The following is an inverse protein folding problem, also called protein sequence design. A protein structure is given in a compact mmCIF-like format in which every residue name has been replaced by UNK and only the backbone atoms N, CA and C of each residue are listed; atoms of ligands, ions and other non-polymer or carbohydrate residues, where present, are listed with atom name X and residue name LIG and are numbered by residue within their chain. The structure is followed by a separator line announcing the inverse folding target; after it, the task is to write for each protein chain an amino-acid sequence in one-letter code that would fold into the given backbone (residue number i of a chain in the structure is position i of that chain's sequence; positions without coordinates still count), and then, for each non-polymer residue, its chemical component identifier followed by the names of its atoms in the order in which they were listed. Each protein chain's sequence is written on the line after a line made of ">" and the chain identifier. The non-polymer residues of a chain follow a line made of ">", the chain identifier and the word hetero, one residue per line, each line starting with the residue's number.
data_IF_415777164067
#
_entry.id   IF_415777164067
#
_cell.length_a   1.000
_cell.length_b   1.000
_cell.length_c   1.000
_cell.angle_alpha   90.00
_cell.angle_beta   90.00
_cell.angle_gamma   90.00
#
_symmetry.space_group_name_H-M   'P 1'
#
loop_
_entity.id
_entity.type
_entity.pdbx_description
1 polymer ?
#
# COMPACT_ATOMS: atom_id res chain seq x y z
N UNK A 1 11.04 19.46 0.02
CA UNK A 1 11.94 19.17 1.20
C UNK A 1 11.74 18.92 2.35
N UNK A 2 11.13 20.19 2.62
CA UNK A 2 10.65 20.57 4.17
C UNK A 2 9.62 19.65 4.70
N UNK A 3 8.84 18.65 4.00
CA UNK A 3 7.75 17.68 4.55
C UNK A 3 8.27 16.19 4.51
N UNK A 4 9.66 16.42 3.83
CA UNK A 4 10.62 14.95 4.25
C UNK A 4 11.49 14.91 5.26
N UNK A 5 11.81 16.37 5.75
CA UNK A 5 12.78 16.39 6.99
C UNK A 5 11.37 16.55 8.18
N UNK A 6 10.12 16.73 8.05
CA UNK A 6 9.72 16.35 8.62
C UNK A 6 8.96 15.22 9.08
N UNK A 7 8.84 14.27 8.15
CA UNK A 7 8.70 12.62 8.39
C UNK A 7 9.81 12.41 9.14
N UNK A 8 11.42 12.66 8.72
CA UNK A 8 12.60 12.03 9.38
C UNK A 8 12.30 12.69 10.49
N UNK A 9 12.34 13.91 10.94
CA UNK A 9 12.05 14.46 12.45
C UNK A 9 11.63 13.48 13.35
N UNK A 10 9.73 12.91 12.87
CA UNK A 10 9.34 12.30 13.65
C UNK A 10 9.90 10.77 13.41
N UNK A 11 9.98 10.68 12.31
CA UNK A 11 10.75 8.88 12.61
C UNK A 11 11.70 8.58 13.49
N UNK A 12 12.81 10.15 13.59
CA UNK A 12 14.00 9.56 14.83
C UNK A 12 13.17 9.68 16.13
N UNK A 13 12.14 10.36 16.23
CA UNK A 13 11.37 10.69 17.72
C UNK A 13 10.75 9.95 18.27
N UNK A 14 10.92 8.90 17.26
CA UNK A 14 9.58 7.87 17.31
C UNK A 14 10.10 6.78 18.38
N UNK A 15 9.40 6.33 19.57
CA UNK A 15 9.91 5.08 20.54
C UNK A 15 9.03 3.66 20.19
N UNK A 16 9.63 2.95 19.95
CA UNK A 16 8.74 1.22 20.29
C UNK A 16 8.95 0.96 21.48
N UNK A 17 7.94 0.54 22.12
CA UNK A 17 7.88 0.11 23.59
C UNK A 17 7.82 -1.82 23.85
N UNK A 18 7.51 -1.98 24.39
CA UNK A 18 7.18 -3.75 24.85
C UNK A 18 6.54 -4.42 23.67
N UNK A 19 6.76 -5.60 23.22
CA UNK A 19 6.13 -6.21 22.12
C UNK A 19 4.87 -6.93 22.80
N UNK A 20 3.54 -6.61 22.17
CA UNK A 20 2.52 -7.86 22.58
C UNK A 20 1.98 -8.54 21.99
N UNK A 21 2.33 -10.18 21.98
CA UNK A 21 1.93 -11.26 21.22
C UNK A 21 0.34 -10.99 21.33
N UNK A 22 -0.46 -11.64 19.67
CA UNK A 22 -1.81 -12.05 19.79
C UNK A 22 -1.46 -13.47 19.08
N UNK A 23 -1.91 -14.51 19.22
CA UNK A 23 -1.26 -15.46 18.93
C UNK A 23 -0.08 -15.53 17.77
N UNK A 24 -0.22 -15.81 16.39
CA UNK A 24 1.08 -15.40 15.80
C UNK A 24 1.67 -14.14 15.48
N UNK A 25 0.67 -13.11 15.71
CA UNK A 25 1.47 -11.83 15.63
C UNK A 25 1.94 -11.38 16.89
N UNK A 26 2.91 -10.61 16.43
CA UNK A 26 3.27 -9.55 17.14
C UNK A 26 3.25 -8.19 17.24
N UNK A 27 2.95 -7.48 17.97
CA UNK A 27 2.71 -6.22 18.06
C UNK A 27 3.72 -5.02 18.77
N UNK A 28 4.50 -4.39 18.37
CA UNK A 28 5.81 -3.40 19.04
C UNK A 28 4.94 -2.46 18.72
N UNK A 29 4.17 -1.26 20.04
CA UNK A 29 3.24 -0.49 19.69
C UNK A 29 4.61 0.94 19.45
N UNK A 30 4.35 2.14 18.75
CA UNK A 30 5.36 2.91 18.65
C UNK A 30 4.00 4.68 19.48
N UNK A 31 5.17 5.16 19.49
CA UNK A 31 4.57 6.40 20.30
C UNK A 31 5.84 7.89 20.32
N UNK A 32 4.76 9.09 20.02
CA UNK A 32 5.87 10.16 19.50
C UNK A 32 4.66 10.68 18.13
N UNK A 33 5.27 11.10 17.07
CA UNK A 33 4.35 12.40 16.75
C UNK A 33 4.21 13.33 16.35
N UNK A 34 3.21 14.47 15.64
CA UNK A 34 2.69 15.76 16.29
C UNK A 34 1.34 15.58 16.02
N UNK A 35 0.66 16.00 15.99
CA UNK A 35 -0.97 15.86 15.96
C UNK A 35 -0.99 17.29 14.53
N UNK A 36 -2.00 16.60 13.97
CA UNK A 36 -2.01 17.67 12.57
C UNK A 36 -3.38 17.95 13.11
N UNK A 37 -3.54 19.52 12.32
CA UNK A 37 -4.79 20.18 12.11
C UNK A 37 -6.04 19.11 12.31
N UNK A 38 -7.33 19.29 13.20
CA UNK A 38 -8.43 18.52 12.85
C UNK A 38 -8.93 17.58 11.59
N UNK A 39 -8.94 16.88 11.41
CA UNK A 39 -9.61 16.15 10.28
C UNK A 39 -10.95 15.13 10.81
N UNK A 40 -12.00 14.46 9.86
CA UNK A 40 -12.41 13.32 10.23
C UNK A 40 -11.94 12.10 9.40
N UNK A 41 -12.29 10.58 9.94
CA UNK A 41 -11.91 9.98 9.24
C UNK A 41 -13.21 9.48 8.34
N UNK A 42 -12.53 8.63 6.92
CA UNK A 42 -13.63 8.39 6.01
C UNK A 42 -14.87 7.30 6.65
N UNK A 43 -14.50 6.31 7.01
CA UNK A 43 -15.45 5.81 8.00
C UNK A 43 -16.53 6.67 8.68
N UNK A 44 -16.49 7.28 9.27
CA UNK A 44 -17.30 8.59 10.60
C UNK A 44 -17.81 9.17 9.51
N UNK A 45 -17.26 9.46 8.09
CA UNK A 45 -18.25 10.68 7.61
C UNK A 45 -18.44 9.52 6.37
N UNK A 46 -19.26 9.01 6.18
CA UNK A 46 -19.37 7.70 5.31
C UNK A 46 -20.54 7.48 6.40
N UNK A 47 -20.59 6.52 7.26
CA UNK A 47 -21.67 6.59 8.24
C UNK A 47 -22.54 7.77 8.93
N UNK A 48 -21.92 9.04 8.37
CA UNK A 48 -22.99 10.30 8.56
C UNK A 48 -23.37 10.99 7.48
N UNK A 49 -23.23 10.30 6.45
CA UNK A 49 -23.94 10.72 5.11
C UNK A 49 -23.51 12.07 4.85
N UNK A 50 -21.96 11.96 5.50
CA UNK A 50 -20.84 13.53 4.96
C UNK A 50 -20.08 13.55 4.01
N UNK A 51 -19.34 11.76 3.86
CA UNK A 51 -18.67 11.59 2.83
C UNK A 51 -19.65 10.99 1.52
N UNK A 52 -19.59 11.11 -0.09
CA UNK A 52 -19.69 10.32 -0.99
C UNK A 52 -18.90 9.71 -1.31
N UNK A 53 -18.26 8.28 -1.41
CA UNK A 53 -17.48 8.27 -2.71
C UNK A 53 -18.01 7.13 -3.84
N UNK A 54 -18.14 7.66 -5.18
CA UNK A 54 -18.66 6.42 -6.62
C UNK A 54 -18.19 6.43 -7.26
N UNK A 55 -18.55 5.85 -7.97
CA UNK A 55 -17.56 5.36 -9.88
C UNK A 55 -17.86 6.88 -10.34
N UNK A 56 -16.83 7.21 -11.45
CA UNK A 56 -16.49 8.05 -11.80
C UNK A 56 -17.56 7.94 -13.14
N UNK A 57 -18.07 8.84 -13.97
CA UNK A 57 -18.99 9.12 -14.95
C UNK A 57 -18.39 8.15 -15.92
N UNK A 58 -19.37 7.66 -16.31
CA UNK A 58 -18.64 5.68 -17.57
C UNK A 58 -17.92 5.08 -17.10
N UNK A 59 -17.38 5.26 -15.41
CA UNK A 59 -17.19 3.69 -14.95
C UNK A 59 -15.42 3.34 -15.47
N UNK A 60 -14.60 4.36 -15.19
CA UNK A 60 -13.35 4.45 -15.52
C UNK A 60 -12.47 3.88 -14.42
N UNK A 61 -11.83 2.75 -14.56
CA UNK A 61 -10.48 2.39 -13.62
C UNK A 61 -9.15 3.04 -14.08
N UNK A 62 -8.39 3.85 -12.93
CA UNK A 62 -8.08 2.84 -11.55
C UNK A 62 -8.86 4.42 -11.10
N UNK A 63 -9.56 4.87 -10.81
CA UNK A 63 -10.32 6.14 -10.18
C UNK A 63 -11.49 6.22 -9.79
N UNK A 64 -12.10 6.40 -8.40
CA UNK A 64 -13.12 6.75 -7.60
C UNK A 64 -13.49 8.47 -7.52
N UNK A 65 -14.67 9.04 -7.47
CA UNK A 65 -14.79 10.14 -6.90
C UNK A 65 -15.49 10.29 -5.38
N UNK A 66 -14.55 10.86 -4.69
CA UNK A 66 -14.60 11.14 -3.34
C UNK A 66 -15.41 12.70 -3.27
N UNK A 67 -16.43 12.85 -2.57
CA UNK A 67 -17.44 14.31 -2.48
C UNK A 67 -17.54 14.26 -1.15
N UNK A 68 -16.46 15.42 -0.55
CA UNK A 68 -16.97 15.83 1.27
C UNK A 68 -17.73 16.56 1.49
N UNK A 69 -18.98 16.53 1.86
CA UNK A 69 -19.92 17.56 2.28
C UNK A 69 -19.85 18.11 3.56
N UNK A 70 -18.44 17.49 4.74
CA UNK A 70 -18.24 18.08 5.98
C UNK A 70 -17.34 19.18 5.90
N UNK A 71 -17.56 19.99 6.99
CA UNK A 71 -17.16 21.56 7.27
C UNK A 71 -15.66 21.35 7.62
N UNK A 72 -14.99 20.07 7.80
CA UNK A 72 -13.76 19.62 7.92
C UNK A 72 -13.11 18.60 6.83
N UNK A 73 -11.51 18.80 6.77
CA UNK A 73 -11.24 17.46 5.73
C UNK A 73 -11.45 16.21 6.38
N UNK A 74 -11.43 15.56 4.96
CA UNK A 74 -12.31 13.98 5.38
C UNK A 74 -10.65 13.26 5.02
N UNK A 75 -10.72 12.06 5.97
CA UNK A 75 -9.35 11.03 5.64
C UNK A 75 -9.56 10.08 5.53
N UNK A 76 -9.16 9.52 4.01
CA UNK A 76 -9.22 8.42 3.22
C UNK A 76 -7.73 7.88 3.36
N UNK A 77 -7.38 6.66 4.18
CA UNK A 77 -6.32 5.93 4.47
C UNK A 77 -5.95 5.39 3.39
N UNK A 78 -4.97 5.29 3.20
CA UNK A 78 -3.96 4.01 2.23
C UNK A 78 -4.24 2.57 2.72
N UNK A 79 -4.63 1.53 2.23
CA UNK A 79 -4.97 0.57 1.96
C UNK A 79 -6.80 0.41 2.89
N UNK A 80 -7.03 0.79 2.83
CA UNK A 80 -8.76 1.11 3.44
C UNK A 80 -9.43 0.45 1.61
N UNK A 81 -10.07 -0.81 2.36
CA UNK A 81 -10.97 -1.44 1.61
C UNK A 81 -12.42 -0.79 1.10
N UNK A 82 -12.60 -0.25 0.10
CA UNK A 82 -14.12 0.47 -0.39
C UNK A 82 -15.04 -0.41 -0.84
N UNK A 83 -15.97 -0.63 -0.59
CA UNK A 83 -17.03 -2.16 -0.69
C UNK A 83 -18.36 -1.09 -1.14
N UNK A 84 -19.02 -1.80 -1.93
CA UNK A 84 -20.27 -1.12 -2.91
C UNK A 84 -20.41 -0.22 -4.15
N UNK A 85 -19.22 0.07 -4.44
CA UNK A 85 -19.01 0.54 -5.77
C UNK A 85 -19.11 -0.77 -6.86
N UNK A 86 -19.24 -0.87 -8.46
CA UNK A 86 -18.92 -2.07 -9.25
C UNK A 86 -17.75 -3.09 -9.02
N UNK A 87 -16.96 -2.86 -8.23
CA UNK A 87 -15.53 -3.63 -7.65
C UNK A 87 -15.35 -3.12 -6.37
N UNK A 88 -14.92 -4.30 -5.64
CA UNK A 88 -13.84 -3.78 -4.24
C UNK A 88 -12.61 -3.07 -4.54
N UNK A 89 -12.49 -1.69 -4.10
CA UNK A 89 -11.32 -1.33 -4.14
C UNK A 89 -10.20 -1.13 -3.25
N UNK A 90 -9.16 -0.62 -3.22
CA UNK A 90 -8.21 -0.24 -2.28
C UNK A 90 -7.73 0.88 -2.64
N UNK A 91 -7.97 1.68 -1.19
CA UNK A 91 -6.79 3.28 -1.68
C UNK A 91 -5.80 3.53 -2.07
N UNK A 92 -4.70 4.04 -2.96
CA UNK A 92 -3.67 3.74 -3.48
C UNK A 92 -2.37 4.35 -2.56
N UNK A 93 -3.05 5.26 -1.94
CA UNK A 93 -2.60 6.08 -1.09
C UNK A 93 -3.74 6.80 -0.10
N UNK A 94 -2.79 7.38 1.08
CA UNK A 94 -3.81 8.11 1.64
C UNK A 94 -4.03 9.76 0.80
N UNK A 95 -5.76 10.20 1.15
CA UNK A 95 -5.45 11.48 1.14
C UNK A 95 -7.01 12.03 1.73
N UNK A 96 -6.63 13.20 2.31
CA UNK A 96 -7.02 13.94 2.79
C UNK A 96 -7.74 14.98 1.73
N UNK A 97 -8.98 14.52 2.04
CA UNK A 97 -10.21 15.31 1.08
C UNK A 97 -10.41 16.78 1.57
N UNK A 98 -10.30 17.44 0.66
CA UNK A 98 -10.91 19.33 1.51
C UNK A 98 -12.26 19.58 1.94
N UNK A 99 -12.46 20.17 2.81
CA UNK A 99 -13.99 20.35 2.95
C UNK A 99 -14.71 20.72 2.41
N UNK A 100 -15.83 20.23 1.84
CA UNK A 100 -16.73 21.12 0.83
C UNK A 100 -16.31 20.56 -0.31
N UNK A 101 -15.82 19.77 -0.69
CA UNK A 101 -14.96 19.88 -2.04
C UNK A 101 -14.85 18.28 -2.69
N UNK A 102 -14.68 18.00 -3.89
CA UNK A 102 -14.83 16.87 -4.85
C UNK A 102 -13.37 16.72 -5.54
N UNK A 103 -13.28 15.40 -5.51
CA UNK A 103 -11.84 15.26 -5.94
C UNK A 103 -11.89 13.60 -6.72
N UNK A 104 -10.96 13.41 -6.93
CA UNK A 104 -10.53 11.91 -7.95
C UNK A 104 -9.45 11.15 -7.42
N UNK A 105 -10.03 10.11 -6.32
CA UNK A 105 -9.18 8.86 -5.37
C UNK A 105 -8.14 8.15 -6.22
N UNK A 106 -6.96 7.79 -6.43
CA UNK A 106 -6.45 6.82 -7.12
C UNK A 106 -6.65 5.40 -6.21
N UNK A 107 -7.28 4.18 -6.72
CA UNK A 107 -7.56 2.75 -6.11
C UNK A 107 -7.20 1.44 -7.01
N UNK A 108 -7.35 0.78 -6.82
CA UNK A 108 -6.85 -0.14 -7.39
C UNK A 108 -8.02 -1.49 -6.93
N UNK A 109 -8.57 -2.53 -7.94
CA UNK A 109 -9.37 -3.36 -8.06
C UNK A 109 -8.69 -4.54 -6.95
N UNK A 110 -9.53 -4.91 -5.62
CA UNK A 110 -9.14 -6.27 -5.04
C UNK A 110 -10.52 -7.19 -5.15
N UNK A 111 -10.89 -7.05 -6.36
CA UNK A 111 -11.95 -8.04 -6.83
C UNK A 111 -12.39 -8.46 -8.36
N UNK A 112 -11.17 -9.38 -8.77
CA UNK A 112 -11.11 -8.90 -10.39
C UNK A 112 -12.37 -9.72 -11.63
N UNK A 113 -13.00 -10.14 -11.23
CA UNK A 113 -14.01 -10.80 -11.79
C UNK A 113 -15.71 -10.11 -11.35
N UNK A 114 -15.83 -9.16 -10.82
CA UNK A 114 -17.10 -8.50 -10.73
C UNK A 114 -16.55 -7.34 -11.70
N UNK A 115 -17.53 -6.61 -12.45
CA UNK A 115 -17.94 -5.73 -12.76
C UNK A 115 -19.52 -4.92 -12.85
N UNK A 116 -19.82 -4.86 -11.26
CA UNK A 116 -21.90 -4.49 -11.53
C UNK A 116 -21.64 -4.14 -10.28
N UNK A 117 -22.70 -3.35 -9.69
CA UNK A 117 -23.16 -2.79 -8.67
C UNK A 117 -23.79 -3.91 -7.82
N UNK A 118 -23.83 -4.15 -6.29
CA UNK A 118 -24.49 -5.40 -6.14
C UNK A 118 -25.34 -5.11 -5.66
N UNK A 119 -25.36 -4.03 -4.15
CA UNK A 119 -26.89 -3.33 -3.67
C UNK A 119 -27.01 -1.41 -3.98
N UNK A 120 -26.04 -1.37 -3.66
CA UNK A 120 -25.33 0.04 -3.31
C UNK A 120 -25.14 0.92 -4.74
N UNK A 121 -25.01 2.06 -4.75
CA UNK A 121 -24.08 2.83 -5.49
C UNK A 121 -22.89 3.59 -5.48
N UNK A 122 -22.98 3.33 -4.01
CA UNK A 122 -21.97 4.53 -3.21
C UNK A 122 -21.24 3.45 -2.24
N UNK A 123 -19.89 3.71 -2.09
CA UNK A 123 -18.70 2.77 -1.56
C UNK A 123 -19.22 2.82 0.34
N UNK A 124 -18.83 2.03 0.46
CA UNK A 124 -18.66 2.11 1.97
C UNK A 124 -17.07 1.99 2.39
N UNK A 125 -16.75 1.64 3.92
CA UNK A 125 -15.60 1.19 4.31
C UNK A 125 -15.31 0.17 4.58
N UNK A 126 -14.93 -0.91 4.55
CA UNK A 126 -14.80 -1.96 4.94
C UNK A 126 -14.35 -2.66 6.41
N UNK A 127 -14.41 -3.33 6.91
CA UNK A 127 -14.15 -3.77 8.45
C UNK A 127 -12.79 -3.88 8.61
N UNK A 128 -12.16 -4.41 7.51
CA UNK A 128 -10.68 -5.24 8.05
C UNK A 128 -9.82 -3.86 6.90
N UNK A 129 -8.56 -3.31 7.12
CA UNK A 129 -7.14 -2.58 6.38
C UNK A 129 -7.25 -3.88 5.56
N UNK A 130 -6.53 -3.65 4.35
CA UNK A 130 -6.33 -4.69 3.30
C UNK A 130 -4.99 -5.20 4.14
N UNK A 131 -4.38 -6.52 3.41
CA UNK A 131 -3.33 -7.40 4.34
C UNK A 131 -2.14 -7.15 3.98
N UNK A 132 -1.35 -6.72 4.37
CA UNK A 132 0.04 -6.32 5.05
C UNK A 132 0.81 -7.48 3.24
N UNK A 133 0.47 -8.36 2.85
CA UNK A 133 1.51 -8.49 1.26
C UNK A 133 0.63 -7.41 0.23
N UNK A 134 -0.40 -7.37 0.40
CA UNK A 134 -1.37 -7.03 -0.85
C UNK A 134 -0.89 -5.29 -0.80
N UNK A 135 -0.89 -4.92 0.79
CA UNK A 135 -0.82 -3.52 0.74
C UNK A 135 0.86 -2.54 0.61
N UNK A 136 1.80 -3.71 0.57
CA UNK A 136 3.25 -3.87 0.26
C UNK A 136 3.75 -4.14 -1.24
N UNK A 137 2.96 -5.13 -1.74
CA UNK A 137 3.27 -4.98 -3.26
C UNK A 137 2.40 -3.54 -4.06
N UNK A 138 1.28 -3.25 -3.89
CA UNK A 138 0.81 -1.72 -4.21
C UNK A 138 1.54 -0.70 -3.44
N UNK A 139 1.66 -0.52 -2.52
CA UNK A 139 2.83 0.91 -2.28
C UNK A 139 3.96 0.68 -3.27
N UNK A 140 5.29 -0.59 -3.08
CA UNK A 140 6.09 -0.60 -3.92
C UNK A 140 5.62 0.10 -5.63
N UNK A 141 4.37 -0.79 -6.22
CA UNK A 141 3.99 -0.17 -7.39
C UNK A 141 4.09 1.22 -8.07
N UNK A 142 3.14 1.42 -6.59
CA UNK A 142 2.42 3.18 -6.91
C UNK A 142 3.57 4.05 -6.85
N UNK A 143 4.75 3.65 -5.80
CA UNK A 143 5.74 4.52 -5.24
C UNK A 143 6.59 4.99 -6.72
N UNK A 144 6.88 3.64 -6.99
CA UNK A 144 7.61 3.60 -8.42
C UNK A 144 7.11 4.05 -9.52
N UNK A 145 5.78 4.50 -9.80
CA UNK A 145 4.85 4.68 -10.82
C UNK A 145 5.11 6.48 -10.77
N UNK A 146 4.66 6.98 -9.16
CA UNK A 146 4.86 8.23 -8.97
C UNK A 146 6.10 8.73 -9.17
N UNK A 147 7.49 7.99 -8.46
CA UNK A 147 8.72 8.57 -9.01
C UNK A 147 8.83 9.02 -10.66
N UNK A 148 8.34 7.58 -11.42
CA UNK A 148 8.86 7.68 -12.78
C UNK A 148 8.09 8.81 -13.26
N UNK A 149 6.38 8.87 -13.18
CA UNK A 149 5.38 9.73 -14.03
C UNK A 149 4.62 10.49 -13.38
N UNK A 150 4.69 10.62 -11.56
CA UNK A 150 3.97 11.17 -11.26
C UNK A 150 2.09 10.85 -11.09
N UNK A 151 2.26 9.82 -11.19
CA UNK A 151 1.20 9.13 -11.27
C UNK A 151 0.84 7.76 -9.97
N UNK A 152 -0.11 7.62 -9.58
CA UNK A 152 -0.94 6.94 -8.53
C UNK A 152 -1.66 5.54 -8.84
N UNK A 153 -0.57 4.77 -10.05
CA UNK A 153 -1.03 3.80 -10.73
C UNK A 153 -0.34 2.90 -9.99
N UNK A 154 -1.34 1.70 -9.62
CA UNK A 154 -0.48 0.38 -9.24
C UNK A 154 -0.39 -0.62 -10.94
N UNK A 155 0.28 -1.87 -9.96
CA UNK A 155 0.44 -3.04 -11.22
C UNK A 155 -1.33 -3.59 -10.78
N UNK A 156 -2.16 -3.65 -11.38
CA UNK A 156 -3.50 -4.15 -11.03
C UNK A 156 -2.98 -5.37 -10.88
N UNK A 157 -2.34 -6.27 -12.27
CA UNK A 157 -2.05 -7.73 -12.43
C UNK A 157 -1.59 -8.52 -11.05
N UNK A 158 -0.26 -7.45 -10.52
CA UNK A 158 0.16 -8.03 -9.17
C UNK A 158 -0.40 -7.85 -8.15
N UNK A 159 -1.38 -7.06 -8.02
CA UNK A 159 -2.29 -6.47 -6.88
C UNK A 159 -3.18 -7.72 -7.11
N UNK A 160 -3.62 -8.49 -8.15
CA UNK A 160 -4.61 -9.79 -8.18
C UNK A 160 -4.04 -10.67 -8.14
N UNK A 161 -2.47 -11.28 -8.01
CA UNK A 161 -1.54 -12.51 -7.95
C UNK A 161 -2.02 -12.23 -6.46
N UNK A 162 -1.33 -11.01 -5.78
CA UNK A 162 -1.52 -10.86 -4.17
C UNK A 162 -2.44 -11.62 -3.38
N UNK A 163 -3.87 -11.25 -4.28
CA UNK A 163 -5.00 -11.70 -3.58
C UNK A 163 -5.56 -12.66 -3.86
N UNK A 164 -5.09 -13.48 -4.95
CA UNK A 164 -5.23 -15.00 -5.31
C UNK A 164 -4.12 -15.94 -4.28
N UNK A 165 -2.97 -15.44 -3.66
CA UNK A 165 -2.43 -15.75 -2.83
C UNK A 165 -3.04 -16.20 -1.50
N UNK A 166 -3.52 -14.81 -1.30
CA UNK A 166 -4.79 -14.73 0.05
C UNK A 166 -5.83 -15.52 0.19
N UNK A 167 -6.06 -15.28 -0.43
CA UNK A 167 -7.36 -16.30 -1.04
C UNK A 167 -7.16 -17.81 -0.83
N UNK A 168 -5.91 -18.45 -1.51
CA UNK A 168 -5.27 -19.46 -1.31
C UNK A 168 -4.87 -20.19 -0.27
N UNK A 169 -3.99 -18.83 0.53
CA UNK A 169 -3.75 -19.33 1.77
C UNK A 169 -4.55 -19.69 3.18
N UNK A 170 -5.76 -19.11 2.81
CA UNK A 170 -6.58 -18.60 3.96
C UNK A 170 -8.17 -20.03 3.21
N UNK A 171 -7.49 -20.74 2.08
CA UNK A 171 -8.30 -21.70 1.95
C UNK A 171 -9.49 -21.46 1.78
N UNK A 172 -9.95 -20.71 1.15
CA UNK A 172 -11.18 -19.73 0.64
C UNK A 172 -11.44 -19.62 -0.63
N UNK A 173 -12.45 -20.46 -1.21
CA UNK A 173 -12.87 -20.21 -2.53
C UNK A 173 -13.81 -18.98 -2.49
N UNK A 174 -13.60 -18.22 -4.02
CA UNK A 174 -14.11 -17.10 -4.02
C UNK A 174 -14.67 -16.74 -5.65
N UNK A 175 -15.55 -16.70 -6.03
CA UNK A 175 -16.59 -17.16 -7.62
C UNK A 175 -15.74 -15.49 -7.65
N UNK A 176 -15.72 -13.99 -7.43
CA UNK A 176 -15.15 -13.24 -8.01
C UNK A 176 -14.00 -12.49 -7.23
N UNK A 177 -13.26 -13.58 -7.03
CA UNK A 177 -11.97 -13.07 -6.62
C UNK A 177 -11.53 -12.05 -5.52
N UNK A 178 -12.44 -11.82 -4.55
CA UNK A 178 -12.64 -10.68 -3.75
C UNK A 178 -11.88 -10.88 -2.70
N UNK A 179 -11.09 -10.03 -2.27
CA UNK A 179 -10.39 -10.46 -0.89
C UNK A 179 -11.10 -10.41 0.07
N UNK A 180 -12.32 -9.68 0.48
CA UNK A 180 -13.32 -9.59 1.48
C UNK A 180 -13.46 -10.91 2.05
N UNK A 181 -13.84 -11.84 0.97
CA UNK A 181 -13.90 -13.05 1.29
C UNK A 181 -12.89 -14.16 2.09
N UNK A 182 -11.59 -13.77 2.08
CA UNK A 182 -11.04 -14.30 2.83
C UNK A 182 -11.15 -13.36 4.19
N UNK A 183 -11.17 -12.71 4.64
CA UNK A 183 -11.41 -12.36 5.92
C UNK A 183 -13.04 -12.83 6.16
N UNK A 184 -14.24 -12.45 5.44
CA UNK A 184 -15.42 -13.64 5.68
C UNK A 184 -15.27 -14.96 6.01
N UNK A 185 -14.79 -15.51 5.16
CA UNK A 185 -14.17 -17.10 5.57
C UNK A 185 -13.89 -17.66 6.62
N UNK A 186 -12.90 -16.71 7.13
CA UNK A 186 -11.84 -17.16 8.60
C UNK A 186 -12.27 -16.02 9.47
N UNK A 187 -13.64 -15.01 9.33
CA UNK A 187 -13.67 -14.54 10.42
C UNK A 187 -14.08 -14.52 12.11
N UNK A 188 -14.12 -16.19 12.38
CA UNK A 188 -13.75 -17.03 13.44
C UNK A 188 -12.62 -16.83 13.91
N UNK A 189 -11.43 -17.35 13.25
CA UNK A 189 -10.18 -17.17 13.84
C UNK A 189 -9.35 -15.96 13.91
N UNK A 190 -9.72 -14.82 12.65
CA UNK A 190 -9.10 -13.43 13.07
C UNK A 190 -10.22 -12.71 14.14
N UNK A 191 -11.26 -12.86 14.66
CA UNK A 191 -12.06 -12.64 15.79
C UNK A 191 -10.77 -12.91 17.21
N UNK A 192 -10.85 -14.20 17.25
CA UNK A 192 -9.50 -14.84 18.41
C UNK A 192 -8.22 -13.50 17.96
N UNK A 193 -7.52 -13.11 17.32
CA UNK A 193 -6.46 -12.36 17.24
C UNK A 193 -6.35 -11.39 17.67
N UNK A 194 -7.77 -10.72 17.05
CA UNK A 194 -8.46 -9.17 17.34
C UNK A 194 -8.24 -9.31 18.72
N UNK A 195 -9.70 -10.00 19.76
CA UNK A 195 -9.30 -10.03 20.75
C UNK A 195 -8.07 -9.94 21.92
N UNK A 196 -7.45 -10.94 21.61
CA UNK A 196 -5.95 -10.86 21.75
C UNK A 196 -5.19 -9.69 22.09
N UNK A 197 -5.12 -9.53 20.38
CA UNK A 197 -4.53 -7.68 20.83
C UNK A 197 -4.86 -6.74 21.05
N UNK A 198 -6.25 -6.93 21.94
CA UNK A 198 -6.64 -5.59 22.80
C UNK A 198 -6.64 -4.37 22.46
N UNK A 199 -6.24 -3.21 22.85
CA UNK A 199 -6.56 -1.75 22.36
C UNK A 199 -4.86 -1.46 22.52
N UNK A 200 -5.02 -0.51 21.35
CA UNK A 200 -3.38 0.48 21.98
C UNK A 200 -3.61 0.60 23.33
N UNK A 201 -2.09 1.31 23.41
CA UNK A 201 -1.61 1.46 24.74
C UNK A 201 -2.01 3.22 24.63
N UNK A 202 -1.81 3.61 26.00
CA UNK A 202 -1.73 5.01 26.53
C UNK A 202 -0.81 6.07 25.56
N UNK A 203 -1.12 6.94 24.59
CA UNK A 203 -0.72 7.45 24.17
C UNK A 203 0.26 7.15 22.90
N UNK A 204 -0.21 5.26 22.20
CA UNK A 204 0.46 4.77 21.00
C UNK A 204 -0.15 5.61 19.82
N UNK A 205 0.64 5.79 18.96
CA UNK A 205 0.17 6.47 17.89
C UNK A 205 0.45 6.00 16.37
N UNK A 206 1.65 4.36 16.48
CA UNK A 206 1.20 3.48 15.45
C UNK A 206 2.06 2.05 16.05
N UNK A 207 2.35 1.51 15.50
CA UNK A 207 2.24 0.06 15.58
C UNK A 207 3.24 -0.88 14.82
N UNK A 208 4.47 -1.40 14.98
CA UNK A 208 5.15 -2.91 14.10
C UNK A 208 4.30 -4.07 13.89
N UNK A 209 3.90 -4.50 12.96
CA UNK A 209 3.09 -5.83 13.05
C UNK A 209 4.29 -6.77 12.80
N UNK A 210 4.56 -7.89 13.51
CA UNK A 210 5.36 -8.82 13.21
C UNK A 210 4.58 -10.07 12.52
N UNK A 211 5.04 -11.65 11.73
CA UNK A 211 4.87 -12.62 11.83
C UNK A 211 6.52 -13.28 11.91
N UNK A 212 6.47 -14.81 12.93
CA UNK A 212 7.51 -15.14 12.71
C UNK A 212 8.50 -14.31 13.14
N UNK A 213 7.88 -13.27 14.45
CA UNK A 213 9.27 -12.45 14.77
C UNK A 213 9.74 -11.13 14.15
N UNK A 214 9.55 -11.57 12.55
CA UNK A 214 9.65 -10.25 11.85
C UNK A 214 8.78 -9.38 11.38
N UNK A 215 9.00 -7.83 11.32
CA UNK A 215 8.43 -7.03 10.37
C UNK A 215 7.71 -7.31 9.19
N UNK A 216 6.62 -7.19 9.11
CA UNK A 216 5.51 -7.01 8.10
C UNK A 216 5.00 -5.96 7.86
N UNK A 217 4.73 -4.95 8.35
CA UNK A 217 4.20 -3.59 8.30
C UNK A 217 4.58 -2.90 9.74
N UNK A 218 4.86 -1.58 9.25
CA UNK A 218 4.25 -0.15 10.23
C UNK A 218 3.58 0.60 9.83
N UNK A 219 2.58 0.99 10.52
CA UNK A 219 1.45 1.87 10.64
C UNK A 219 1.60 2.96 11.69
N UNK A 220 1.52 3.93 10.98
CA UNK A 220 2.34 5.43 11.99
C UNK A 220 0.91 6.69 12.06
N UNK A 221 0.64 7.25 12.72
CA UNK A 221 -1.02 8.10 12.54
C UNK A 221 -0.24 9.57 13.16
N UNK A 222 -0.68 10.70 13.47
CA UNK A 222 -0.18 11.68 13.70
C UNK A 222 -0.53 11.92 15.37
N UNK A 223 -1.67 11.40 15.59
CA UNK A 223 -2.44 11.03 17.27
C UNK A 223 -3.16 9.92 17.60
N UNK A 224 -3.06 9.85 18.85
CA UNK A 224 -3.50 8.33 19.57
C UNK A 224 -5.10 7.76 19.24
N UNK A 225 -5.90 9.26 18.94
CA UNK A 225 -7.30 8.67 19.03
C UNK A 225 -7.64 8.29 17.14
N UNK A 226 -6.85 8.84 16.67
CA UNK A 226 -7.11 8.42 14.94
C UNK A 226 -6.21 6.67 15.06
N UNK A 227 -5.28 6.46 15.60
CA UNK A 227 -4.79 4.85 16.00
C UNK A 227 -5.84 4.25 16.54
N UNK A 228 -6.89 4.58 17.64
CA UNK A 228 -7.51 4.22 18.31
C UNK A 228 -8.53 3.49 17.32
N UNK A 229 -8.84 4.38 16.69
CA UNK A 229 -10.56 4.64 15.70
C UNK A 229 -9.95 3.05 14.84
N UNK A 230 -8.58 3.21 14.00
CA UNK A 230 -8.39 2.47 13.12
C UNK A 230 -8.02 1.09 13.73
N UNK A 231 -7.54 0.78 14.86
CA UNK A 231 -7.31 -0.18 15.15
C UNK A 231 -7.52 -1.23 15.20
N UNK A 232 -9.21 -1.85 15.20
CA UNK A 232 -9.42 -3.25 14.92
C UNK A 232 -9.40 -3.65 13.79
N UNK A 233 -9.55 -2.60 12.66
CA UNK A 233 -9.32 -2.82 11.29
C UNK A 233 -7.67 -2.99 10.80
N UNK A 234 -7.05 -2.24 11.34
CA UNK A 234 -5.50 -2.65 11.57
C UNK A 234 -5.38 -4.08 11.74
N UNK A 235 -5.31 -4.72 12.85
CA UNK A 235 -5.02 -5.39 13.48
C UNK A 235 -5.73 -6.82 13.08
N UNK A 236 -6.97 -6.55 12.14
CA UNK A 236 -7.66 -7.76 11.48
C UNK A 236 -7.01 -7.95 9.89
N UNK A 237 -6.26 -6.84 9.56
CA UNK A 237 -5.55 -6.83 8.27
C UNK A 237 -4.40 -8.01 8.79
N UNK A 238 -3.72 -7.16 9.47
CA UNK A 238 -2.71 -7.84 9.76
C UNK A 238 -2.77 -9.69 10.57
N UNK A 239 -4.05 -9.98 10.96
CA UNK A 239 -4.47 -11.44 11.69
C UNK A 239 -4.46 -12.01 9.93
N UNK A 240 -5.01 -11.44 9.00
CA UNK A 240 -4.86 -12.39 7.73
C UNK A 240 -3.69 -12.75 7.44
N UNK A 241 -2.56 -12.20 6.96
CA UNK A 241 -1.17 -12.19 7.21
C UNK A 241 -0.78 -13.17 8.01
N UNK A 242 -0.79 -13.57 9.22
CA UNK A 242 -0.55 -13.62 10.22
C UNK A 242 -1.25 -15.41 10.13
N UNK A 243 -2.19 -15.51 9.65
CA UNK A 243 -2.97 -16.96 9.44
C UNK A 243 -2.55 -18.21 9.37
N UNK A 244 -1.88 -19.39 10.52
CA UNK A 244 -1.48 -20.55 10.18
C UNK A 244 0.15 -20.19 10.17
N UNK A 245 0.77 -19.09 10.49
CA UNK A 245 2.06 -19.06 11.56
C UNK A 245 2.35 -19.96 12.40
N UNK A 246 3.11 -19.90 13.22
CA UNK A 246 3.81 -20.03 14.31
C UNK A 246 4.16 -18.71 15.26
N UNK A 247 3.36 -18.97 16.28
CA UNK A 247 4.22 -18.05 17.14
C UNK A 247 5.09 -17.95 17.73
N UNK A 248 6.41 -16.66 17.58
CA UNK A 248 7.45 -16.62 17.57
C UNK A 248 7.79 -15.41 18.63
N UNK A 249 8.67 -15.08 19.00
CA UNK A 249 9.01 -13.44 20.11
C UNK A 249 9.43 -12.71 18.74
N UNK A 250 9.28 -11.90 19.08
CA UNK A 250 9.90 -10.48 17.83
C UNK A 250 11.15 -10.38 18.31
N UNK A 251 11.20 -10.40 17.07
CA UNK A 251 12.87 -10.20 16.57
C UNK A 251 13.43 -8.56 17.40
N UNK A 252 13.92 -8.03 18.18
CA UNK A 252 13.63 -6.57 18.42
C UNK A 252 15.30 -5.58 17.57
N UNK A 253 15.79 -6.92 17.07
CA UNK A 253 16.97 -6.38 16.08
C UNK A 253 16.51 -5.70 14.81
N UNK A 254 15.40 -6.92 14.63
CA UNK A 254 14.78 -6.75 13.28
C UNK A 254 14.01 -5.64 13.21
N UNK A 255 13.30 -5.23 14.40
CA UNK A 255 12.12 -3.92 14.49
C UNK A 255 13.29 -2.78 14.37
N UNK A 256 14.22 -2.53 15.28
CA UNK A 256 14.97 -1.44 14.98
C UNK A 256 15.52 -1.43 13.66
N UNK A 257 16.36 -2.55 12.82
CA UNK A 257 16.89 -2.27 11.56
C UNK A 257 15.87 -1.99 10.83
N UNK A 258 14.17 -2.25 11.10
CA UNK A 258 13.23 -1.95 10.11
C UNK A 258 12.69 -0.17 10.28
N UNK A 259 12.96 0.13 11.21
CA UNK A 259 12.71 1.45 11.77
C UNK A 259 13.88 2.45 11.05
N UNK A 260 15.12 1.89 11.67
CA UNK A 260 16.57 2.71 10.75
C UNK A 260 16.32 2.71 9.31
N UNK A 261 16.04 1.60 8.92
CA UNK A 261 15.90 1.09 7.08
C UNK A 261 15.28 2.87 6.82
N UNK A 262 14.12 2.56 7.75
CA UNK A 262 12.72 4.09 7.01
C UNK A 262 13.51 5.40 7.10
N UNK A 263 14.29 5.79 8.31
CA UNK A 263 14.78 7.17 8.47
C UNK A 263 15.82 7.14 7.82
N UNK A 264 16.53 6.22 7.41
CA UNK A 264 17.65 6.30 6.46
C UNK A 264 17.61 6.46 4.51
N UNK A 265 16.18 5.49 4.64
CA UNK A 265 15.96 5.46 3.17
C UNK A 265 15.79 6.47 2.01
N UNK A 266 16.00 6.48 0.70
CA UNK A 266 15.58 7.28 0.10
C UNK A 266 13.91 7.99 0.20
N UNK A 267 13.86 9.15 0.27
CA UNK A 267 12.63 9.93 0.14
C UNK A 267 12.57 11.08 -0.68
N UNK A 268 11.26 10.69 -1.87
CA UNK A 268 10.60 11.70 -2.63
C UNK A 268 8.94 12.18 -2.26
N UNK A 269 9.19 13.95 -2.34
CA UNK A 269 7.74 14.29 -2.15
C UNK A 269 7.37 14.79 -3.31
N UNK A 270 5.78 14.67 -3.45
CA UNK A 270 5.07 14.94 -4.44
C UNK A 270 3.72 15.66 -3.74
N UNK A 271 3.26 16.74 -4.86
CA UNK A 271 1.98 17.12 -4.04
C UNK A 271 0.89 15.99 -3.82
N UNK A 272 -0.13 16.04 -2.74
CA UNK A 272 -1.09 14.85 -2.12
C UNK A 272 -2.06 15.64 -3.26
N UNK A 273 -2.69 14.44 -3.73
CA UNK A 273 -4.19 14.33 -4.72
C UNK A 273 -5.24 15.18 -3.27
N UNK A 274 -5.35 15.25 -2.43
CA UNK A 274 -6.03 16.00 -1.25
C UNK A 274 -4.84 17.44 -0.70
N UNK A 275 -5.03 18.00 0.18
CA UNK A 275 -4.35 18.61 1.14
C UNK A 275 -2.98 17.45 1.93
N UNK A 276 -1.85 18.70 1.56
CA UNK A 276 -1.17 17.93 1.95
C UNK A 276 0.21 17.44 0.90
N UNK A 277 1.60 17.02 1.43
CA UNK A 277 2.31 16.25 0.78
C UNK A 277 2.37 14.63 0.99
N UNK A 278 2.53 14.21 -0.07
CA UNK A 278 3.08 12.43 -0.68
C UNK A 278 4.15 12.49 -0.30
N UNK A 279 5.18 11.78 0.78
CA UNK A 279 6.53 11.15 0.34
C UNK A 279 6.61 9.62 0.48
N UNK A 280 6.90 9.60 -0.97
CA UNK A 280 7.13 7.52 -0.56
C UNK A 280 8.91 7.62 -0.43
N UNK A 281 8.90 6.65 0.61
CA UNK A 281 10.33 6.19 0.84
C UNK A 281 10.45 4.80 0.83
N UNK A 282 11.93 4.40 0.07
CA UNK A 282 12.04 3.55 -0.23
C UNK A 282 13.81 2.97 -0.07
N UNK A 283 13.81 1.60 0.03
CA UNK A 283 15.64 1.36 0.91
C UNK A 283 15.55 0.17 0.47
N UNK A 284 16.86 -0.80 0.62
CA UNK A 284 17.31 -1.73 0.40
C UNK A 284 16.03 -2.64 1.89
N UNK A 285 15.20 -3.50 0.93
CA UNK A 285 13.81 -4.37 0.99
C UNK A 285 12.94 -3.93 1.92
N UNK A 286 12.68 -2.12 1.58
CA UNK A 286 11.76 -1.32 2.12
C UNK A 286 11.12 -0.49 1.13
N UNK A 287 9.79 -0.71 1.46
CA UNK A 287 8.42 0.69 0.82
C UNK A 287 7.91 1.08 1.78
N UNK A 288 7.71 2.51 1.63
CA UNK A 288 6.32 3.22 2.41
C UNK A 288 5.59 4.30 1.29
N UNK A 289 4.52 4.91 2.03
CA UNK A 289 4.08 5.77 1.80
C UNK A 289 3.79 6.87 3.28
N UNK A 290 3.73 8.17 2.79
CA UNK A 290 3.15 9.37 4.07
C UNK A 290 2.59 10.32 3.42
N UNK A 291 1.36 10.46 4.10
CA UNK A 291 0.71 11.63 4.05
C UNK A 291 1.41 12.97 5.27
N UNK A 292 1.51 14.01 4.69
CA UNK A 292 2.10 15.28 5.65
C UNK A 292 1.67 16.40 5.32
N UNK A 293 1.10 16.84 6.25
CA UNK A 293 0.20 18.09 5.85
C UNK A 293 0.43 18.92 7.57
N UNK A 294 0.72 20.03 6.99
CA UNK A 294 0.70 21.17 8.68
C UNK A 294 1.74 20.96 9.46
N UNK A 295 2.76 20.39 8.90
CA UNK A 295 4.14 19.68 9.95
C UNK A 295 3.85 18.65 10.76
N UNK A 296 2.61 18.21 10.49
CA UNK A 296 2.15 16.71 10.84
C UNK A 296 2.61 15.39 9.81
N UNK A 297 2.95 14.24 10.32
CA UNK A 297 3.00 13.10 9.61
C UNK A 297 1.57 12.23 9.66
N UNK A 298 0.39 12.52 8.56
CA UNK A 298 -0.98 12.04 9.27
C UNK A 298 -1.10 10.77 9.08
N UNK A 299 -0.79 10.34 8.16
CA UNK A 299 -0.59 8.55 7.91
C UNK A 299 0.33 8.00 7.54
N UNK A 300 1.57 7.36 8.06
CA UNK A 300 2.46 6.74 7.50
C UNK A 300 2.04 5.13 7.14
N UNK A 301 2.42 4.78 6.28
CA UNK A 301 2.50 3.08 6.27
C UNK A 301 3.32 2.49 5.13
N UNK A 302 4.59 1.45 6.05
CA UNK A 302 5.45 1.35 5.73
C UNK A 302 5.62 -0.55 5.62
N UNK A 303 6.15 -1.28 4.39
CA UNK A 303 6.38 -2.62 4.58
C UNK A 303 7.94 -3.40 3.92
N UNK A 304 7.99 -4.35 4.63
CA UNK A 304 9.60 -4.89 3.78
C UNK A 304 9.21 -5.18 2.52
N UNK A 305 10.30 -4.73 1.57
CA UNK A 305 9.69 -5.24 0.38
C UNK A 305 11.18 -5.94 -0.49
N UNK A 306 10.61 -6.84 -1.48
CA UNK A 306 10.99 -7.85 -1.94
C UNK A 306 12.03 -6.70 -2.64
N UNK A 307 13.46 -6.80 -2.71
CA UNK A 307 14.35 -6.13 -3.77
C UNK A 307 14.29 -6.37 -4.87
N UNK A 308 14.12 -5.23 -5.41
CA UNK A 308 14.16 -5.46 -7.36
C UNK A 308 14.68 -6.74 -7.62
N UNK A 309 14.45 -7.61 -8.36
CA UNK A 309 14.92 -9.04 -8.54
C UNK A 309 15.77 -8.09 -10.00
N UNK A 310 17.08 -7.72 -9.73
CA UNK A 310 18.02 -7.47 -10.75
C UNK A 310 17.42 -8.67 -11.97
N UNK A 311 17.77 -8.04 -13.25
CA UNK A 311 17.63 -8.50 -14.53
C UNK A 311 18.47 -9.73 -14.31
N UNK A 312 17.37 -11.39 -14.50
CA UNK A 312 18.17 -12.30 -14.36
C UNK A 312 18.60 -12.60 -15.65
N UNK A 313 20.53 -12.86 -16.26
CA UNK A 313 21.02 -12.69 -17.01
C UNK A 313 20.00 -14.22 -17.39
N UNK A 314 19.76 -14.59 -18.16
CA UNK A 314 19.09 -15.62 -18.88
C UNK A 314 20.11 -16.88 -18.51
N UNK A 315 19.63 -17.63 -17.87
CA UNK A 315 20.76 -18.81 -16.49
C UNK A 315 21.66 -19.35 -18.44
N UNK A 316 22.50 -19.54 -18.01
CA UNK A 316 23.94 -20.00 -19.14
C UNK A 316 23.77 -21.26 -19.78
N UNK A 317 23.10 -21.23 -21.11
CA UNK A 317 23.07 -22.16 -22.24
C UNK A 317 24.50 -23.37 -22.10
N UNK A 318 24.84 -24.34 -21.55
CA UNK A 318 25.77 -25.37 -21.85
C UNK A 318 26.09 -24.92 -22.84
N UNK A 319 27.46 -24.36 -22.49
CA UNK A 319 28.95 -24.26 -23.99
C UNK A 319 29.31 -25.72 -23.96
N UNK A 320 28.72 -26.53 -25.20
CA UNK A 320 29.65 -27.68 -25.10
C UNK A 320 29.97 -27.68 -26.60
N UNK A 321 31.59 -27.89 -26.53
CA UNK A 321 32.34 -27.66 -27.53
C UNK A 321 32.48 -29.11 -28.38
N UNK A 322 32.76 -28.77 -29.42
CA UNK A 322 33.76 -30.25 -31.06
C UNK A 322 32.37 -30.62 -31.32
N UNK A 323 32.54 -30.31 -32.83
CA UNK A 323 33.26 -29.73 -34.12
C UNK A 323 32.86 -29.85 -35.51
N UNK A 324 33.68 -29.52 -36.10
CA UNK A 324 33.78 -29.62 -37.88
C UNK A 324 32.71 -28.51 -38.89
N UNK A 325 33.23 -27.72 -38.85
CA UNK A 325 34.14 -27.33 -40.60
C UNK A 325 34.27 -25.79 -41.04
N UNK A 326 35.60 -25.21 -41.49
CA UNK A 326 35.65 -24.55 -41.73
C UNK A 326 35.70 -24.04 -43.47
N UNK A 327 35.95 -23.14 -44.27
CA UNK A 327 35.19 -22.01 -45.53
C UNK A 327 36.39 -22.65 -46.31
N UNK A 328 36.02 -22.14 -47.53
CA UNK A 328 35.95 -20.43 -48.21
C UNK A 328 34.99 -20.76 -49.54
N UNK A 329 34.09 -19.25 -49.44
CA UNK A 329 34.72 -18.39 -50.43
C UNK A 329 33.59 -17.21 -51.58
N UNK A 330 34.52 -16.17 -51.26
CA UNK A 330 34.12 -14.89 -52.34
C UNK A 330 32.50 -15.03 -52.96
N UNK A 331 31.67 -13.83 -52.74
CA UNK A 331 31.62 -12.75 -54.11
C UNK A 331 31.27 -11.53 -53.15
N UNK A 332 32.24 -10.44 -54.02
CA UNK A 332 31.95 -9.17 -53.80
C UNK A 332 30.48 -8.72 -54.23
N UNK A 333 29.76 -7.77 -53.67
CA UNK A 333 29.57 -6.65 -54.21
C UNK A 333 29.25 -4.82 -53.55
N UNK A 334 30.05 -4.00 -53.29
CA UNK A 334 30.04 -2.61 -53.07
C UNK A 334 28.93 -2.29 -54.29
N UNK A 335 28.35 -1.38 -53.38
CA UNK A 335 28.40 0.15 -54.49
C UNK A 335 27.91 0.90 -53.53
N UNK A 336 28.49 1.95 -53.19
CA UNK A 336 28.66 3.70 -52.58
C UNK A 336 28.08 4.18 -52.96
N UNK A 337 26.82 5.26 -52.96
CA UNK A 337 26.78 7.13 -52.62
C UNK A 337 27.25 7.82 -54.31
N UNK A 338 26.33 8.24 -54.05
CA UNK A 338 26.25 9.96 -54.27
C UNK A 338 24.78 10.26 -54.33
N UNK A 339 24.89 11.60 -53.54
CA UNK A 339 24.14 13.24 -53.93
C UNK A 339 22.51 13.39 -53.95
N UNK A 340 22.31 13.90 -53.15
CA UNK A 340 21.01 15.36 -53.51
C UNK A 340 20.90 15.78 -54.33
N UNK A 341 20.42 17.07 -53.80
CA UNK A 341 19.16 17.29 -53.45
C UNK A 341 17.60 17.90 -54.46
N UNK A 342 16.73 18.29 -54.14
CA UNK A 342 15.72 19.51 -54.06
C UNK A 342 14.34 19.58 -53.60
N UNK A 343 13.87 20.75 -53.21
CA UNK A 343 12.52 21.42 -52.95
C UNK A 343 11.46 21.17 -54.12
N UNK A 344 10.52 21.62 -53.26
CA UNK A 344 9.34 22.26 -53.95
C UNK A 344 8.20 21.10 -54.19
N UNK A 345 7.38 21.11 -54.19
CA UNK A 345 6.25 21.77 -53.70
C UNK A 345 4.89 21.07 -52.86
#
# INVERSE_FOLDING_TARGET
>A
MRDIEVLRSILGEVRAGEARAAGPLGLVPLSGGRPAPAYVLAEEALAAGLLEIREKAGGSVPTLVARNLASEPVLLLEGEQLVGVRQDRVLNVPVLVPASSELEIPVSCVEPRRWRYERRRTAFVDAPMVSPRVRARKVASVGASLRARGMRDSDQFRIWAAVEERLAEARVSSDTGALRHAYEGRAHDLAGIVAEAGEPAEGQTGVVACVGGRPIALDLFDRPSTLARVWPRLVRGYALDALGAEAAPVDGEAVRGFLAGLARGEATAHDAVGLGTEVVLSGAGLTGDALVWEGAVVQLAAFPSEPPRGRERPAGGQVGFGDLLAPPSSRSRRRRWADGPRCVR
#
